data_IF_219566815403
#
_entry.id   IF_219566815403
#
_cell.length_a   1.000
_cell.length_b   1.000
_cell.length_c   1.000
_cell.angle_alpha   90.00
_cell.angle_beta   90.00
_cell.angle_gamma   90.00
#
_symmetry.space_group_name_H-M   'P 1'
#
loop_
_entity.id
_entity.type
_entity.pdbx_description
1 polymer ?
#
# COMPACT_ATOMS: atom_id res chain seq x y z
N UNK A 1 17.80 -2.46 8.51
CA UNK A 1 17.13 -3.26 8.22
C UNK A 1 16.87 -3.33 7.21
N UNK A 2 17.41 -4.82 6.17
CA UNK A 2 17.31 -5.22 4.78
C UNK A 2 16.26 -4.73 4.08
N UNK A 3 16.79 -4.14 3.14
CA UNK A 3 15.68 -3.81 1.72
C UNK A 3 14.59 -5.20 1.39
N UNK A 4 15.49 -6.18 1.71
CA UNK A 4 14.71 -7.76 1.28
C UNK A 4 13.59 -8.18 1.88
N UNK A 5 13.40 -7.45 3.08
CA UNK A 5 12.23 -7.45 4.08
C UNK A 5 11.29 -6.77 3.77
N UNK A 6 11.51 -4.92 3.75
CA UNK A 6 10.42 -4.57 3.26
C UNK A 6 9.80 -4.53 2.04
N UNK A 7 10.52 -4.75 0.50
CA UNK A 7 10.36 -5.51 -0.50
C UNK A 7 9.18 -6.78 -0.17
N UNK A 8 9.63 -7.41 0.41
CA UNK A 8 8.96 -8.87 1.05
C UNK A 8 7.14 -8.49 1.63
N UNK A 9 7.59 -7.33 2.31
CA UNK A 9 6.03 -7.16 2.96
C UNK A 9 5.38 -6.16 2.43
N UNK A 10 6.07 -5.58 1.58
CA UNK A 10 4.60 -4.57 0.98
C UNK A 10 4.19 -5.49 -0.09
N UNK A 11 4.68 -6.83 -0.74
CA UNK A 11 3.56 -7.71 -1.62
C UNK A 11 2.72 -8.10 -0.82
N UNK A 12 2.94 -8.66 0.03
CA UNK A 12 1.38 -9.21 1.15
C UNK A 12 0.37 -7.61 1.54
N UNK A 13 0.93 -6.71 1.53
CA UNK A 13 0.22 -5.19 1.79
C UNK A 13 -0.33 -4.79 0.51
N UNK A 14 0.08 -4.63 -0.22
CA UNK A 14 -0.50 -4.38 -1.81
C UNK A 14 -1.53 -5.43 -2.03
N UNK A 15 -1.50 -6.98 -1.55
CA UNK A 15 -2.79 -7.47 -2.22
C UNK A 15 -3.83 -7.35 -0.97
N UNK A 16 -3.77 -7.05 0.30
CA UNK A 16 -4.61 -6.83 0.94
C UNK A 16 -5.04 -5.49 1.10
N UNK A 17 -4.47 -4.64 0.78
CA UNK A 17 -4.91 -2.97 0.27
C UNK A 17 -6.03 -3.20 -1.23
N UNK A 18 -5.40 -4.01 -2.24
CA UNK A 18 -6.78 -4.29 -2.94
C UNK A 18 -7.77 -5.18 -2.86
N UNK A 19 -7.82 -6.05 -2.18
CA UNK A 19 -9.11 -6.76 -1.63
C UNK A 19 -9.68 -5.56 -0.47
N UNK A 20 -9.14 -4.64 0.32
CA UNK A 20 -10.08 -3.98 1.32
C UNK A 20 -10.52 -2.78 -0.20
N UNK A 21 -9.76 -2.27 -0.95
CA UNK A 21 -10.65 -1.25 -1.82
C UNK A 21 -10.10 -1.53 -3.14
N UNK A 22 -11.61 -2.06 -3.61
CA UNK A 22 -11.11 -2.63 -5.27
C UNK A 22 -11.28 -1.59 -6.37
N UNK A 23 -11.27 -0.79 -5.97
CA UNK A 23 -10.83 0.77 -6.63
C UNK A 23 -9.10 1.17 -7.22
N UNK A 24 -8.29 0.62 -6.52
CA UNK A 24 -7.06 0.45 -6.38
C UNK A 24 -6.39 -0.32 -7.69
N UNK A 25 -5.45 -0.12 -8.51
CA UNK A 25 -4.77 -0.81 -9.28
C UNK A 25 -3.68 -1.56 -8.90
N UNK A 26 -3.04 -2.03 -9.87
CA UNK A 26 -1.50 -2.81 -9.81
C UNK A 26 -0.68 -1.39 -9.75
N UNK A 27 -0.92 -0.86 -10.48
CA UNK A 27 -0.16 0.47 -10.98
C UNK A 27 -0.26 2.21 -9.64
N UNK A 28 -1.19 1.64 -9.23
CA UNK A 28 -1.36 2.57 -7.58
C UNK A 28 -0.32 2.06 -6.68
N UNK A 29 -0.14 0.53 -6.35
CA UNK A 29 -0.02 0.31 -5.30
C UNK A 29 2.05 -0.26 -5.63
N UNK A 30 2.37 0.22 -6.81
CA UNK A 30 3.22 -0.16 -7.43
C UNK A 30 4.58 0.72 -6.27
N UNK A 31 5.23 -0.11 -5.60
CA UNK A 31 6.54 0.15 -5.22
C UNK A 31 7.75 0.36 -5.98
N UNK A 32 8.53 1.68 -6.04
CA UNK A 32 9.36 2.13 -6.28
C UNK A 32 10.41 3.03 -5.66
N UNK A 33 11.62 2.93 -5.18
CA UNK A 33 12.57 2.39 -4.58
C UNK A 33 12.97 4.16 -4.45
N UNK A 34 12.63 4.94 -3.46
CA UNK A 34 13.03 5.92 -3.47
C UNK A 34 11.44 7.45 -3.79
N UNK A 35 10.67 6.40 -3.95
CA UNK A 35 8.98 6.62 -4.12
C UNK A 35 8.07 6.23 -3.32
N UNK A 36 8.21 5.44 -2.54
CA UNK A 36 7.31 5.71 -1.34
C UNK A 36 6.11 6.26 -0.59
N UNK A 37 6.75 7.85 -0.88
CA UNK A 37 6.00 8.95 0.02
C UNK A 37 4.94 9.12 -1.41
N UNK A 38 5.09 9.16 -2.27
CA UNK A 38 4.48 9.48 -3.80
C UNK A 38 3.00 8.46 -4.02
N UNK A 39 3.69 7.00 -3.75
CA UNK A 39 3.26 5.77 -3.82
C UNK A 39 1.66 5.94 -2.45
N UNK A 40 2.36 6.15 -1.24
CA UNK A 40 1.36 6.36 -0.18
C UNK A 40 0.45 7.77 -0.29
N UNK A 41 0.69 9.03 -1.05
CA UNK A 41 0.19 9.62 -1.60
C UNK A 41 -0.71 9.28 -2.90
N UNK A 42 -0.99 8.73 -4.00
CA UNK A 42 -1.68 8.31 -4.17
C UNK A 42 -2.50 7.27 -4.11
N UNK A 43 -2.31 6.43 -2.93
CA UNK A 43 -3.41 5.84 -1.99
C UNK A 43 -4.40 6.37 -1.06
N UNK A 44 -3.94 7.56 -0.92
CA UNK A 44 -4.38 8.42 0.04
C UNK A 44 -5.28 9.28 -0.68
N UNK A 45 -5.31 9.48 -1.96
CA UNK A 45 -6.31 10.21 -2.88
C UNK A 45 -7.25 9.41 -3.63
N UNK A 46 -6.93 8.39 -3.78
CA UNK A 46 -7.91 7.13 -4.26
C UNK A 46 -8.40 6.89 -3.10
N UNK A 47 -8.03 6.44 -2.12
CA UNK A 47 -9.15 5.91 -1.08
C UNK A 47 -10.11 6.44 -0.13
N UNK A 48 -9.80 7.98 0.06
CA UNK A 48 -9.78 9.15 1.09
C UNK A 48 -9.51 8.76 2.15
N UNK A 49 -8.74 7.83 2.76
CA UNK A 49 -8.05 7.46 3.99
C UNK A 49 -6.79 7.62 4.20
N UNK A 50 -6.07 8.14 5.67
CA UNK A 50 -4.78 7.75 6.01
C UNK A 50 -4.20 6.74 5.74
N UNK A 51 -2.55 6.76 5.98
CA UNK A 51 -2.00 5.41 5.84
C UNK A 51 -2.04 4.77 6.92
N UNK A 52 -2.66 5.16 8.37
CA UNK A 52 -2.94 4.00 9.55
C UNK A 52 -4.24 3.66 9.34
N UNK A 53 -5.18 4.38 8.77
CA UNK A 53 -6.38 4.00 8.66
C UNK A 53 -6.35 2.83 7.35
N UNK A 54 -5.95 2.70 6.44
CA UNK A 54 -5.37 1.63 5.34
C UNK A 54 -4.73 0.49 6.01
N UNK A 55 -3.75 0.55 6.87
CA UNK A 55 -2.70 -0.06 7.42
C UNK A 55 -3.91 -1.03 8.66
N UNK A 56 -5.03 -0.19 9.73
CA UNK A 56 -5.82 -0.61 9.87
C UNK A 56 -6.47 -1.59 9.27
N UNK A 57 -7.13 -1.15 8.04
CA UNK A 57 -8.66 -2.03 7.46
C UNK A 57 -7.47 -3.36 6.80
N UNK A 58 -6.27 -3.25 6.43
CA UNK A 58 -5.51 -4.39 6.13
C UNK A 58 -4.62 -5.28 6.94
N UNK A 59 -5.20 -4.59 8.59
CA UNK A 59 -4.31 -5.72 9.76
C UNK A 59 -5.79 -6.62 10.31
N UNK A 60 -6.44 -6.71 9.81
CA UNK A 60 -8.04 -7.29 9.81
C UNK A 60 -8.07 -8.67 8.96
N UNK A 61 -7.62 -7.99 7.86
CA UNK A 61 -7.37 -9.71 6.76
C UNK A 61 -6.20 -10.64 6.81
#
# INVERSE_FOLDING_TARGET
>A
MNETTIKGGWNELKGKIKQAYGDLTDDDLTYAEGKEDEMWGKIQQKTGKTKDEINKAVADL
#
